data_IF_783794542020
#
_entry.id   IF_783794542020
#
_cell.length_a   1.000
_cell.length_b   1.000
_cell.length_c   1.000
_cell.angle_alpha   90.00
_cell.angle_beta   90.00
_cell.angle_gamma   90.00
#
_symmetry.space_group_name_H-M   'P 1'
#
loop_
_entity.id
_entity.type
_entity.pdbx_description
1 polymer ?
#
# COMPACT_ATOMS: atom_id res chain seq x y z
N UNK A 1 -3.26 -33.04 24.69
CA UNK A 1 -4.06 -32.00 24.68
C UNK A 1 -3.27 -30.36 24.68
N UNK A 2 -2.67 -30.23 25.91
CA UNK A 2 -1.77 -29.12 25.85
C UNK A 2 -0.66 -28.87 24.57
N UNK A 3 -0.50 -29.89 23.90
CA UNK A 3 0.25 -29.47 22.67
C UNK A 3 -0.79 -28.73 21.18
N UNK A 4 -1.87 -29.05 21.72
CA UNK A 4 -2.96 -28.27 20.20
C UNK A 4 -3.20 -26.88 20.61
N UNK A 5 -3.35 -26.75 22.03
CA UNK A 5 -3.11 -25.40 22.25
C UNK A 5 -1.84 -24.68 22.45
N UNK A 6 -0.51 -25.23 22.63
CA UNK A 6 1.05 -24.43 22.21
C UNK A 6 0.58 -24.41 20.66
N UNK A 7 0.41 -25.55 20.06
CA UNK A 7 0.02 -25.11 17.83
C UNK A 7 -0.23 -23.73 17.53
N UNK A 8 -1.86 -23.43 18.75
CA UNK A 8 -2.50 -22.21 18.35
C UNK A 8 -1.67 -21.01 18.74
N UNK A 9 -1.30 -20.93 19.90
CA UNK A 9 -0.67 -19.74 20.29
C UNK A 9 1.20 -19.53 19.98
N UNK A 10 1.52 -20.65 19.00
CA UNK A 10 2.48 -20.46 18.49
C UNK A 10 1.80 -20.09 16.87
N UNK A 11 0.88 -20.15 16.32
CA UNK A 11 0.44 -19.66 15.13
C UNK A 11 0.25 -17.97 14.88
N UNK A 12 -0.57 -18.10 16.78
CA UNK A 12 -0.44 -16.59 16.77
C UNK A 12 0.71 -15.46 17.04
N UNK A 13 1.93 -16.51 17.82
CA UNK A 13 2.91 -15.82 17.73
C UNK A 13 3.65 -15.92 16.41
N UNK A 14 3.52 -17.07 15.37
CA UNK A 14 4.06 -16.88 14.31
C UNK A 14 3.74 -15.47 13.48
N UNK A 15 2.08 -15.61 13.25
CA UNK A 15 1.66 -14.02 12.78
C UNK A 15 2.27 -12.85 13.16
N UNK A 16 2.98 -12.83 14.52
CA UNK A 16 3.82 -11.49 14.75
C UNK A 16 5.46 -11.68 14.60
N UNK A 17 6.20 -12.58 14.77
CA UNK A 17 8.02 -13.01 14.08
C UNK A 17 8.04 -13.47 12.96
N UNK A 18 7.16 -13.73 11.87
CA UNK A 18 7.56 -13.45 10.41
C UNK A 18 8.30 -12.88 10.17
N UNK A 19 8.87 -11.83 10.94
CA UNK A 19 10.16 -10.73 10.69
C UNK A 19 11.51 -11.17 10.04
N UNK A 20 11.24 -11.63 8.74
CA UNK A 20 12.25 -12.31 7.98
C UNK A 20 13.66 -13.32 8.37
N UNK A 21 13.35 -14.21 9.42
CA UNK A 21 14.23 -14.86 9.57
C UNK A 21 14.19 -16.28 9.13
N UNK A 22 15.23 -16.64 7.98
CA UNK A 22 15.06 -17.82 7.73
C UNK A 22 15.46 -19.02 8.71
N UNK A 23 16.46 -19.05 9.71
CA UNK A 23 16.75 -19.97 10.84
C UNK A 23 15.42 -19.92 11.34
N UNK A 24 14.59 -19.41 11.78
CA UNK A 24 13.47 -19.07 12.80
C UNK A 24 12.34 -20.04 12.00
N UNK A 25 12.40 -20.06 10.83
CA UNK A 25 11.24 -20.57 9.70
C UNK A 25 11.88 -22.06 9.72
N UNK A 26 13.01 -22.50 9.18
CA UNK A 26 13.64 -23.46 9.55
C UNK A 26 13.69 -24.57 10.64
N UNK A 27 14.12 -23.68 11.87
CA UNK A 27 13.75 -24.30 13.18
C UNK A 27 12.81 -24.52 13.14
N UNK A 28 11.44 -24.03 13.24
CA UNK A 28 10.26 -24.04 13.54
C UNK A 28 9.46 -25.35 12.83
N UNK A 29 9.89 -25.74 11.29
CA UNK A 29 9.60 -26.77 10.30
C UNK A 29 9.99 -27.94 10.84
N UNK A 30 11.79 -27.62 11.44
CA UNK A 30 11.93 -28.98 12.12
C UNK A 30 11.07 -29.71 13.40
N UNK A 31 11.10 -28.64 14.20
CA UNK A 31 9.95 -28.75 15.56
C UNK A 31 8.65 -29.31 15.11
N UNK A 32 7.70 -28.73 13.71
CA UNK A 32 6.69 -29.83 13.41
C UNK A 32 6.56 -31.02 13.05
N UNK A 33 8.25 -30.93 12.23
CA UNK A 33 8.62 -32.50 11.66
C UNK A 33 8.57 -33.59 13.12
N UNK A 34 9.24 -33.05 14.42
CA UNK A 34 9.57 -33.60 15.16
C UNK A 34 7.72 -33.95 16.17
N UNK A 35 7.22 -33.23 15.88
CA UNK A 35 5.86 -33.41 16.93
C UNK A 35 4.95 -34.08 15.81
N UNK A 36 5.68 -34.34 14.79
CA UNK A 36 4.32 -35.41 13.61
C UNK A 36 3.41 -34.63 13.26
N UNK A 37 3.66 -33.27 12.58
CA UNK A 37 2.85 -32.54 12.29
C UNK A 37 3.15 -32.09 10.92
N UNK A 38 3.28 -33.57 10.27
CA UNK A 38 3.79 -32.92 8.86
C UNK A 38 2.94 -31.46 7.65
N UNK A 39 1.55 -31.76 8.21
CA UNK A 39 1.11 -30.82 7.17
C UNK A 39 1.12 -29.88 6.91
N UNK A 40 1.96 -28.86 8.81
CA UNK A 40 1.66 -27.51 8.83
C UNK A 40 3.61 -27.30 8.74
N UNK A 41 4.27 -28.76 8.57
CA UNK A 41 5.37 -27.94 8.50
C UNK A 41 5.73 -27.82 6.81
N UNK A 42 4.87 -29.01 5.93
CA UNK A 42 5.20 -28.67 4.87
C UNK A 42 4.07 -27.30 3.96
N UNK A 43 3.21 -26.89 5.04
CA UNK A 43 2.75 -25.82 4.75
C UNK A 43 3.20 -24.31 5.03
N UNK A 44 4.49 -24.05 5.73
CA UNK A 44 5.32 -23.49 6.51
C UNK A 44 6.50 -23.34 5.28
N UNK A 45 6.77 -24.58 5.29
CA UNK A 45 8.16 -25.15 3.59
C UNK A 45 7.70 -24.21 2.95
N UNK A 46 6.35 -24.86 2.47
CA UNK A 46 5.96 -23.76 0.90
C UNK A 46 5.77 -22.61 1.21
N UNK A 47 5.21 -21.95 2.11
CA UNK A 47 5.37 -20.58 2.34
C UNK A 47 6.64 -19.89 2.24
N UNK A 48 7.44 -20.06 2.97
CA UNK A 48 8.98 -19.60 3.16
C UNK A 48 9.95 -19.77 1.38
N UNK A 49 9.52 -20.76 0.94
CA UNK A 49 9.93 -20.93 -0.47
C UNK A 49 9.09 -20.03 -1.37
N UNK A 50 7.87 -19.86 -1.61
CA UNK A 50 6.94 -19.42 -2.40
C UNK A 50 7.27 -17.94 -2.01
N UNK A 51 7.74 -17.51 -1.05
CA UNK A 51 7.88 -15.77 -0.50
C UNK A 51 9.20 -15.71 -0.55
N UNK A 52 10.46 -16.38 -0.66
CA UNK A 52 11.67 -16.05 -1.37
C UNK A 52 11.69 -16.11 -2.94
N UNK A 53 10.69 -17.16 -3.83
CA UNK A 53 10.79 -17.36 -4.94
C UNK A 53 10.17 -15.66 -5.73
N UNK A 54 8.97 -15.08 -4.69
CA UNK A 54 8.24 -13.96 -4.83
C UNK A 54 9.19 -12.87 -4.89
N UNK A 55 10.02 -12.30 -3.80
CA UNK A 55 11.19 -11.67 -3.49
C UNK A 55 12.06 -11.81 -4.49
N UNK A 56 12.56 -12.45 -5.15
CA UNK A 56 14.08 -13.05 -6.05
C UNK A 56 13.04 -12.22 -7.81
N UNK A 57 11.20 -12.92 -7.93
CA UNK A 57 10.72 -12.14 -8.97
C UNK A 57 10.85 -10.63 -9.03
N UNK A 58 10.38 -10.08 -8.02
CA UNK A 58 10.27 -8.95 -7.66
C UNK A 58 11.27 -7.98 -7.90
N UNK A 59 12.55 -8.85 -7.34
CA UNK A 59 14.12 -7.65 -7.18
C UNK A 59 15.12 -8.12 -8.31
N UNK A 60 14.02 -9.04 -9.38
CA UNK A 60 14.92 -9.57 -11.31
C UNK A 60 13.93 -8.69 -11.89
N UNK A 61 12.96 -8.04 -11.23
CA UNK A 61 12.05 -7.07 -12.80
C UNK A 61 10.88 -7.96 -13.39
N UNK A 62 10.52 -9.20 -12.58
CA UNK A 62 9.70 -9.88 -13.10
C UNK A 62 8.46 -10.50 -12.62
N UNK A 63 7.62 -9.08 -12.35
CA UNK A 63 6.45 -9.35 -11.58
C UNK A 63 5.28 -10.28 -12.23
N UNK A 64 5.48 -10.67 -13.47
CA UNK A 64 4.24 -11.64 -14.60
C UNK A 64 4.62 -13.10 -13.90
N UNK A 65 6.28 -13.39 -13.32
CA UNK A 65 6.24 -14.74 -12.87
C UNK A 65 5.53 -14.96 -11.62
N UNK A 66 6.16 -13.95 -10.80
CA UNK A 66 5.53 -13.91 -9.28
C UNK A 66 3.72 -14.07 -9.28
N UNK A 67 3.00 -13.24 -10.69
CA UNK A 67 2.04 -13.58 -10.62
C UNK A 67 1.66 -15.09 -10.99
N UNK A 68 2.15 -15.89 -11.76
CA UNK A 68 1.87 -17.12 -12.32
C UNK A 68 2.11 -17.90 -11.10
N UNK A 69 3.11 -17.38 -10.30
CA UNK A 69 3.25 -18.22 -8.88
C UNK A 69 1.96 -18.05 -8.27
N UNK A 70 1.23 -16.99 -8.07
CA UNK A 70 0.11 -16.78 -7.54
C UNK A 70 -0.48 -17.70 -7.42
N UNK A 71 -1.20 -18.26 -8.79
CA UNK A 71 -2.46 -18.56 -9.68
C UNK A 71 -2.33 -20.02 -9.25
N UNK A 72 -1.16 -20.52 -9.20
CA UNK A 72 -0.80 -22.26 -8.75
C UNK A 72 -1.43 -22.28 -7.02
N UNK A 73 -1.37 -20.92 -6.50
CA UNK A 73 -1.31 -21.49 -4.76
C UNK A 73 -3.17 -21.06 -4.67
N UNK A 74 -3.73 -21.99 -4.38
CA UNK A 74 -5.02 -22.83 -3.89
C UNK A 74 -5.36 -21.71 -2.45
N UNK A 75 -4.32 -21.72 -1.40
CA UNK A 75 -4.90 -20.71 -0.22
C UNK A 75 -3.64 -20.01 -0.11
N UNK A 76 -3.52 -18.70 -0.32
CA UNK A 76 -2.45 -17.67 -0.22
C UNK A 76 -2.94 -17.19 0.85
N UNK A 77 -2.24 -16.98 2.31
CA UNK A 77 -1.63 -16.56 3.31
C UNK A 77 -1.84 -14.69 3.09
N UNK A 78 -1.74 -14.17 4.08
CA UNK A 78 -1.96 -13.03 3.92
C UNK A 78 -0.42 -11.74 3.73
N UNK A 79 0.77 -13.36 3.65
CA UNK A 79 2.42 -12.62 3.51
C UNK A 79 2.36 -12.49 1.99
N UNK A 80 1.76 -14.10 1.38
CA UNK A 80 1.49 -13.74 -0.20
C UNK A 80 1.27 -13.40 -0.59
N UNK A 81 -0.26 -12.24 -0.48
CA UNK A 81 -1.11 -11.54 -0.40
C UNK A 81 -0.64 -10.25 -0.77
N UNK A 82 0.35 -9.58 0.31
CA UNK A 82 1.21 -8.28 0.55
C UNK A 82 2.44 -8.65 -0.13
N UNK A 83 2.98 -9.94 -1.02
CA UNK A 83 3.89 -9.73 -1.84
C UNK A 83 3.03 -10.10 -3.26
N UNK A 84 1.74 -10.13 -3.57
CA UNK A 84 1.14 -10.02 -4.89
C UNK A 84 0.71 -8.36 -4.72
N UNK A 85 0.35 -7.81 -3.80
CA UNK A 85 0.06 -6.51 -4.01
C UNK A 85 0.65 -5.52 -4.20
N UNK A 86 2.49 -6.02 -3.33
CA UNK A 86 3.46 -5.30 -3.82
C UNK A 86 4.13 -5.35 -5.59
N UNK A 87 4.01 -6.65 -6.44
CA UNK A 87 4.00 -7.15 -7.40
C UNK A 87 3.34 -6.13 -8.49
N UNK A 88 1.91 -6.66 -8.01
CA UNK A 88 0.99 -5.56 -8.92
C UNK A 88 1.30 -4.52 -8.88
N UNK A 89 1.52 -3.29 -7.92
CA UNK A 89 1.81 -2.09 -7.77
C UNK A 89 2.91 -1.58 -8.81
N UNK A 90 3.92 -2.55 -8.73
CA UNK A 90 5.04 -2.32 -9.78
C UNK A 90 4.80 -2.86 -11.24
N UNK A 91 3.98 -3.43 -11.41
CA UNK A 91 3.41 -3.65 -13.10
C UNK A 91 2.57 -2.97 -13.01
N UNK A 92 1.57 -1.86 -12.05
CA UNK A 92 1.03 -1.35 -12.96
C UNK A 92 -0.04 -1.26 -14.22
N UNK A 93 -0.22 -2.46 -14.54
CA UNK A 93 -1.19 -2.92 -15.62
C UNK A 93 -3.09 -3.06 -14.95
N UNK A 94 -3.61 -3.56 -16.39
CA UNK A 94 -5.24 -3.61 -15.87
C UNK A 94 -5.57 -5.31 -15.45
N UNK A 95 -4.53 -6.21 -16.02
CA UNK A 95 -4.28 -7.01 -15.18
C UNK A 95 -4.32 -7.59 -13.82
N UNK A 96 -3.07 -6.56 -13.23
CA UNK A 96 -2.30 -6.55 -11.98
C UNK A 96 -3.59 -6.05 -11.34
N UNK A 97 -4.46 -5.10 -11.61
CA UNK A 97 -5.98 -4.52 -11.44
C UNK A 97 -6.89 -5.41 -10.90
N UNK A 98 -7.20 -5.85 -12.29
CA UNK A 98 -7.99 -6.92 -11.90
C UNK A 98 -7.89 -8.65 -10.91
N UNK A 99 -6.54 -8.66 -11.05
CA UNK A 99 -6.47 -9.65 -10.02
C UNK A 99 -6.44 -9.19 -8.09
N UNK A 100 -5.73 -7.76 -8.00
CA UNK A 100 -6.41 -7.17 -7.02
C UNK A 100 -7.69 -7.13 -6.50
N UNK A 101 -8.22 -6.69 -7.31
CA UNK A 101 -9.65 -6.94 -7.17
C UNK A 101 -10.43 -8.09 -6.37
N UNK A 102 -10.12 -9.15 -7.42
CA UNK A 102 -10.60 -10.75 -7.31
C UNK A 102 -9.90 -10.71 -5.58
N UNK A 103 -9.05 -11.26 -5.89
CA UNK A 103 -7.80 -11.24 -4.29
C UNK A 103 -8.60 -10.16 -3.00
N UNK A 104 -8.86 -9.33 -3.49
CA UNK A 104 -9.51 -8.49 -2.04
C UNK A 104 -10.97 -8.95 -2.01
N UNK A 105 -12.35 -9.15 -2.53
CA UNK A 105 -13.03 -9.66 -2.54
C UNK A 105 -13.01 -11.40 -2.07
N UNK A 106 -12.06 -11.94 -2.26
CA UNK A 106 -11.84 -13.60 -1.87
C UNK A 106 -11.18 -13.38 -0.57
N UNK A 107 -10.49 -12.05 0.11
CA UNK A 107 -9.85 -12.14 1.58
C UNK A 107 -10.72 -12.35 2.33
N UNK A 108 -10.83 -12.88 3.69
CA UNK A 108 -11.40 -12.95 4.72
C UNK A 108 -10.90 -11.79 5.90
N UNK A 109 -12.32 -11.42 6.61
CA UNK A 109 -12.60 -10.39 7.19
C UNK A 109 -11.57 -10.25 7.87
N UNK A 110 -10.75 -11.39 8.34
CA UNK A 110 -9.57 -11.03 9.47
C UNK A 110 -8.40 -10.54 8.80
N UNK A 111 -8.08 -10.26 7.36
CA UNK A 111 -7.31 -9.67 6.71
C UNK A 111 -7.57 -8.59 6.83
N UNK A 112 -8.79 -7.65 6.94
CA UNK A 112 -8.75 -6.20 7.31
C UNK A 112 -8.76 -5.83 8.26
N UNK A 113 -7.85 -6.66 9.22
CA UNK A 113 -7.69 -6.14 10.76
C UNK A 113 -6.35 -5.89 10.50
N UNK A 114 -5.18 -6.02 9.32
CA UNK A 114 -3.69 -6.17 9.47
C UNK A 114 -3.97 -4.69 8.62
N UNK A 115 -2.97 -3.47 9.68
CA UNK A 115 -3.15 -2.55 8.49
C UNK A 115 -1.85 -2.53 7.65
N UNK A 116 -0.70 -3.54 7.97
CA UNK A 116 0.50 -3.86 7.05
C UNK A 116 -0.16 -4.08 5.62
N UNK A 117 -1.32 -4.78 5.37
CA UNK A 117 -2.07 -5.39 3.93
C UNK A 117 -2.80 -4.70 3.87
N UNK A 118 -3.41 -4.01 4.17
CA UNK A 118 -4.21 -2.90 4.11
C UNK A 118 -3.22 -1.21 3.39
N UNK A 119 -2.53 -1.13 3.90
CA UNK A 119 -1.16 -0.03 3.61
C UNK A 119 -0.89 -0.63 1.79
N UNK A 120 -0.38 -2.07 1.68
CA UNK A 120 0.09 -2.42 0.86
C UNK A 120 -1.25 -2.40 -0.54
N UNK A 121 -2.43 -2.60 0.24
CA UNK A 121 -3.48 -2.96 -1.11
C UNK A 121 -4.13 -0.96 -1.65
N UNK A 122 -3.30 -0.33 -0.47
CA UNK A 122 -3.75 1.01 -0.96
C UNK A 122 -2.91 1.69 -1.60
N UNK A 123 -1.62 1.25 -1.71
CA UNK A 123 -0.39 1.53 -2.91
C UNK A 123 -0.74 0.97 -3.88
N UNK A 124 -0.97 -0.49 -4.20
CA UNK A 124 -1.50 -1.08 -5.12
C UNK A 124 -2.72 -0.71 -6.29
N UNK A 125 -3.76 -0.52 -5.38
CA UNK A 125 -4.49 0.32 -6.02
C UNK A 125 -4.57 1.84 -6.29
N UNK A 126 -3.34 2.22 -5.66
CA UNK A 126 -3.32 4.01 -6.26
C UNK A 126 -2.04 3.67 -7.49
N UNK A 127 -1.25 3.20 -7.15
CA UNK A 127 -0.36 2.65 -8.71
C UNK A 127 -1.40 1.71 -10.12
N UNK A 128 -1.94 1.51 -10.19
CA UNK A 128 -2.86 0.82 -10.62
C UNK A 128 -4.09 1.84 -11.20
N UNK A 129 -4.44 2.57 -10.89
CA UNK A 129 -4.97 3.93 -11.13
C UNK A 129 -6.76 3.37 -10.75
N UNK A 130 -6.86 2.92 -9.77
CA UNK A 130 -8.11 2.87 -9.21
C UNK A 130 -8.11 3.57 -7.97
N UNK A 131 -8.14 4.80 -8.13
CA UNK A 131 -8.59 5.67 -7.06
C UNK A 131 -9.75 5.57 -5.70
N UNK A 132 -10.77 4.89 -6.74
CA UNK A 132 -12.19 4.88 -6.08
C UNK A 132 -11.99 3.71 -5.28
N UNK A 133 -11.49 2.92 -5.24
CA UNK A 133 -11.63 1.80 -4.48
C UNK A 133 -10.49 1.94 -3.48
N UNK A 134 -9.31 2.58 -4.13
CA UNK A 134 -8.49 3.18 -2.71
C UNK A 134 -8.80 4.19 -1.77
N UNK A 135 -9.62 4.96 -2.09
CA UNK A 135 -10.74 5.32 -1.17
C UNK A 135 -11.24 4.99 -0.22
N UNK A 136 -11.97 4.10 -0.73
CA UNK A 136 -12.54 2.81 0.59
C UNK A 136 -12.07 2.54 1.43
N UNK A 137 -10.39 1.81 1.04
CA UNK A 137 -9.47 1.13 1.81
C UNK A 137 -8.76 2.20 2.91
N UNK A 138 -8.72 3.57 2.12
CA UNK A 138 -8.16 4.81 2.99
C UNK A 138 -8.95 5.08 4.14
N UNK A 139 -10.35 4.63 4.08
CA UNK A 139 -11.15 5.15 5.39
C UNK A 139 -11.21 3.98 6.45
N UNK A 140 -10.57 2.43 6.23
CA UNK A 140 -10.72 1.71 6.96
C UNK A 140 -8.81 1.60 7.92
N UNK A 141 -7.82 2.47 7.27
CA UNK A 141 -6.59 2.53 7.66
C UNK A 141 -6.87 3.29 8.70
N UNK A 142 -5.64 3.02 9.78
CA UNK A 142 -5.39 4.05 9.95
C UNK A 142 -3.90 5.41 9.72
N UNK A 143 -4.62 6.50 9.17
CA UNK A 143 -4.12 7.73 8.61
C UNK A 143 -2.73 7.69 8.65
N UNK A 144 -1.83 8.54 7.47
CA UNK A 144 -0.80 8.61 7.62
C UNK A 144 -0.55 9.72 6.93
N UNK A 145 0.54 10.87 6.88
CA UNK A 145 0.87 11.58 6.04
C UNK A 145 1.19 10.96 5.20
N UNK A 146 1.90 10.19 4.79
CA UNK A 146 2.46 9.49 3.46
C UNK A 146 1.14 8.32 2.72
N UNK A 147 -0.20 7.94 3.83
CA UNK A 147 -1.10 7.74 3.09
C UNK A 147 -2.07 8.63 2.59
N UNK A 148 -2.23 9.86 2.69
CA UNK A 148 -2.40 11.42 2.35
C UNK A 148 -2.09 11.49 1.42
N UNK A 149 -0.53 11.56 1.10
CA UNK A 149 -0.02 12.20 0.00
C UNK A 149 0.23 10.93 -1.10
N UNK A 150 0.13 9.75 -1.08
CA UNK A 150 -0.16 8.92 -1.78
C UNK A 150 -1.18 8.60 -2.37
N UNK A 151 -2.76 8.93 -2.04
CA UNK A 151 -3.80 8.85 -2.30
C UNK A 151 -4.03 10.28 -3.40
N UNK A 152 -2.98 11.20 -2.85
CA UNK A 152 -3.29 12.61 -3.70
C UNK A 152 -2.60 12.86 -4.65
N UNK A 153 -1.41 12.25 -4.65
CA UNK A 153 -0.56 12.01 -5.65
C UNK A 153 -1.48 10.99 -7.14
N UNK A 154 -2.47 9.88 -6.66
CA UNK A 154 -3.18 9.13 -7.04
C UNK A 154 -4.47 10.00 -8.02
N UNK A 155 -5.23 10.72 -7.03
CA UNK A 155 -6.11 11.89 -7.95
C UNK A 155 -5.49 12.72 -8.85
N UNK A 156 -4.24 13.44 -8.30
CA UNK A 156 -4.17 14.44 -9.54
C UNK A 156 -3.77 13.71 -11.04
N UNK A 157 -2.81 12.40 -10.47
CA UNK A 157 -2.61 11.79 -11.81
C UNK A 157 -3.97 10.83 -12.92
N UNK A 158 -5.47 11.02 -12.11
CA UNK A 158 -6.32 10.64 -12.68
C UNK A 158 -7.14 12.22 -13.34
N UNK A 159 -6.78 13.00 -12.97
CA UNK A 159 -6.98 14.58 -13.38
C UNK A 159 -8.19 14.81 -12.34
N UNK A 160 -8.25 14.15 -11.25
CA UNK A 160 -9.33 14.53 -10.25
C UNK A 160 -8.57 15.57 -9.00
N UNK A 161 -8.46 16.92 -9.56
CA UNK A 161 -7.98 17.84 -8.63
C UNK A 161 -8.63 18.44 -7.48
N UNK A 162 -10.20 18.17 -7.54
CA UNK A 162 -11.48 18.66 -6.50
C UNK A 162 -11.22 17.68 -5.29
N UNK A 163 -10.87 16.25 -5.65
CA UNK A 163 -10.70 15.15 -4.70
C UNK A 163 -9.49 15.36 -3.97
N UNK A 164 -8.42 16.14 -4.71
CA UNK A 164 -7.34 16.23 -3.54
C UNK A 164 -7.39 17.19 -2.80
N UNK A 165 -8.10 18.48 -3.22
CA UNK A 165 -8.11 19.53 -2.23
C UNK A 165 -9.16 19.27 -0.64
N UNK A 166 -10.27 18.07 -1.33
CA UNK A 166 -11.19 17.09 -0.09
C UNK A 166 -10.09 16.81 1.15
N UNK A 167 -8.66 16.07 0.35
CA UNK A 167 -8.12 15.50 1.07
C UNK A 167 -7.16 16.01 1.86
N UNK A 168 -6.81 17.33 1.08
CA UNK A 168 -6.19 18.47 2.09
C UNK A 168 -7.06 19.00 3.12
N UNK A 169 -8.14 19.48 2.87
CA UNK A 169 -8.53 20.20 3.85
C UNK A 169 -9.30 18.86 4.98
N UNK A 170 -9.80 17.45 4.73
CA UNK A 170 -9.54 16.47 5.93
C UNK A 170 -8.50 16.46 6.72
N UNK A 171 -7.14 16.37 5.86
CA UNK A 171 -5.87 16.35 6.64
C UNK A 171 -5.83 16.82 7.57
N UNK A 172 -6.06 18.42 7.37
CA UNK A 172 -6.04 19.65 8.22
C UNK A 172 -6.97 19.26 9.86
N UNK A 173 -8.21 18.80 8.99
CA UNK A 173 -9.21 18.73 10.27
C UNK A 173 -8.56 17.42 11.22
N UNK A 174 -8.31 16.51 10.74
CA UNK A 174 -7.51 15.29 11.25
C UNK A 174 -6.20 15.59 11.65
N UNK A 175 -5.83 17.11 11.86
CA UNK A 175 -4.87 17.38 12.69
C UNK A 175 -3.34 17.37 12.43
N UNK A 176 -3.09 16.89 10.72
CA UNK A 176 -1.61 16.64 10.66
C UNK A 176 -0.96 17.51 9.96
N UNK A 177 0.23 18.10 10.35
CA UNK A 177 0.97 18.63 9.96
C UNK A 177 1.35 18.38 8.76
N UNK A 178 1.11 19.33 7.95
CA UNK A 178 1.39 19.92 6.55
C UNK A 178 3.20 19.28 6.17
N UNK A 179 3.28 19.03 5.22
CA UNK A 179 4.64 18.77 4.52
C UNK A 179 5.18 18.93 3.51
N UNK A 180 6.13 19.77 2.83
CA UNK A 180 6.39 19.83 1.41
C UNK A 180 5.48 19.53 0.35
N UNK A 181 5.55 18.35 0.31
CA UNK A 181 5.00 16.99 -0.57
C UNK A 181 3.54 17.41 -0.88
N UNK A 182 3.09 17.47 0.30
CA UNK A 182 1.27 17.64 0.17
C UNK A 182 1.22 19.05 -0.25
N UNK A 183 1.90 20.03 -0.36
CA UNK A 183 1.64 21.40 -0.82
C UNK A 183 2.04 20.86 -1.91
N UNK A 184 2.96 20.58 -2.87
CA UNK A 184 3.16 19.96 -3.84
C UNK A 184 2.07 19.39 -4.66
N UNK A 185 1.50 18.54 -3.99
CA UNK A 185 0.37 17.93 -3.98
C UNK A 185 -0.43 18.94 -4.36
N UNK A 186 -1.01 19.86 -3.79
CA UNK A 186 -1.96 20.54 -3.60
C UNK A 186 -2.06 21.53 -5.02
N UNK A 187 -0.84 22.17 -5.10
CA UNK A 187 -0.39 23.12 -6.14
C UNK A 187 -0.39 22.82 -7.40
N UNK A 188 -0.30 21.31 -7.67
CA UNK A 188 -0.56 20.58 -8.38
C UNK A 188 -2.00 20.11 -9.19
N UNK A 189 -2.99 20.33 -8.43
CA UNK A 189 -4.13 20.08 -8.30
C UNK A 189 -4.77 21.65 -8.68
N UNK A 190 -4.11 22.44 -8.31
CA UNK A 190 -4.72 24.24 -8.07
C UNK A 190 -4.19 24.68 -10.01
N UNK A 191 -3.49 24.16 -10.42
CA UNK A 191 -2.93 24.30 -11.59
C UNK A 191 -4.01 23.65 -12.69
N UNK A 192 -4.50 22.76 -12.22
CA UNK A 192 -5.93 22.02 -13.02
C UNK A 192 -7.19 22.59 -12.90
N UNK A 193 -6.83 23.15 -11.55
CA UNK A 193 -8.62 24.12 -11.42
C UNK A 193 -8.82 25.17 -11.89
N UNK A 194 -7.61 26.11 -12.04
CA UNK A 194 -7.83 27.39 -12.83
C UNK A 194 -8.79 28.74 -11.54
N UNK A 195 -8.98 28.39 -10.68
CA UNK A 195 -9.83 28.78 -9.89
C UNK A 195 -8.80 30.27 -8.81
N UNK A 196 -8.68 31.52 -9.13
CA UNK A 196 -7.74 32.26 -8.72
C UNK A 196 -7.75 32.17 -7.01
N UNK A 197 -8.94 32.75 -7.01
CA UNK A 197 -9.59 32.78 -5.57
C UNK A 197 -8.89 31.52 -4.46
N UNK A 198 -9.33 30.62 -4.73
CA UNK A 198 -8.96 29.32 -4.28
C UNK A 198 -7.59 29.49 -4.32
N UNK A 199 -6.78 29.69 -5.17
CA UNK A 199 -5.59 29.68 -5.20
C UNK A 199 -4.43 30.26 -4.33
N UNK A 200 -4.71 31.67 -4.41
CA UNK A 200 -4.58 32.90 -3.37
C UNK A 200 -4.65 31.88 -2.08
N UNK A 201 -6.07 31.87 -1.39
CA UNK A 201 -6.13 31.17 -0.14
C UNK A 201 -4.85 30.23 0.50
N UNK A 202 -4.82 29.37 -0.44
CA UNK A 202 -4.00 28.53 -0.09
C UNK A 202 -2.53 28.85 -0.47
N UNK A 203 -2.27 29.54 -1.48
CA UNK A 203 -0.63 30.14 -1.44
C UNK A 203 -0.58 30.66 -0.25
N UNK A 204 -1.05 31.66 0.67
CA UNK A 204 -1.41 32.44 1.50
C UNK A 204 -0.85 31.23 3.06
N UNK A 205 -1.40 29.82 3.00
CA UNK A 205 -1.22 29.25 3.77
C UNK A 205 0.02 28.42 4.08
N UNK A 206 0.53 29.00 2.66
CA UNK A 206 2.31 27.78 2.78
C UNK A 206 3.07 28.52 3.46
N UNK A 207 3.62 27.97 4.62
CA UNK A 207 5.18 28.31 5.56
C UNK A 207 5.80 29.04 3.98
N UNK A 208 6.07 30.36 5.19
CA UNK A 208 7.64 30.95 4.46
C UNK A 208 8.83 29.86 4.22
N UNK A 209 9.52 29.33 5.05
CA UNK A 209 10.20 28.29 4.89
C UNK A 209 10.64 27.21 4.05
N UNK A 210 9.14 26.75 3.26
CA UNK A 210 8.92 25.97 2.18
C UNK A 210 8.92 27.14 0.78
N UNK A 211 8.65 27.86 0.48
CA UNK A 211 8.71 28.85 -0.54
C UNK A 211 10.27 28.96 -0.82
N UNK A 212 11.02 28.51 -0.54
CA UNK A 212 12.61 28.74 -0.50
C UNK A 212 13.10 27.33 -2.10
N UNK A 213 11.73 25.99 -1.61
CA UNK A 213 12.51 24.71 -2.16
C UNK A 213 11.99 25.53 -3.46
N UNK A 214 13.03 25.02 -4.64
CA UNK A 214 12.57 25.32 -6.06
C UNK A 214 11.40 24.88 -6.77
N UNK A 215 11.30 23.42 -6.08
CA UNK A 215 10.02 22.50 -6.88
C UNK A 215 8.57 23.29 -6.57
N UNK A 216 8.40 23.95 -4.73
CA UNK A 216 7.74 25.07 -4.57
C UNK A 216 7.41 26.24 -5.86
N UNK A 217 8.70 26.89 -6.10
CA UNK A 217 8.08 27.67 -6.78
C UNK A 217 8.08 27.47 -8.42
N UNK A 218 8.70 26.48 -8.70
CA UNK A 218 8.01 26.38 -9.95
C UNK A 218 6.47 25.40 -10.04
N UNK A 219 6.37 24.88 -9.23
CA UNK A 219 4.61 24.62 -8.99
C UNK A 219 3.43 26.01 -9.01
N UNK A 220 4.13 26.99 -8.48
CA UNK A 220 3.42 28.28 -8.35
C UNK A 220 3.69 28.83 -9.55
N UNK A 221 4.38 28.98 -10.22
CA UNK A 221 4.50 29.21 -11.53
C UNK A 221 3.70 28.49 -12.77
N UNK A 222 3.86 27.32 -12.67
CA UNK A 222 3.04 26.36 -13.73
C UNK A 222 1.34 27.10 -13.14
N UNK A 223 1.24 27.14 -12.26
CA UNK A 223 0.04 27.15 -11.98
C UNK A 223 -0.22 28.96 -12.23
N UNK A 224 0.16 29.89 -11.83
CA UNK A 224 0.04 31.17 -12.36
C UNK A 224 -0.17 31.13 -13.94
N UNK A 225 0.70 30.38 -14.81
CA UNK A 225 0.89 30.43 -16.16
C UNK A 225 -0.55 30.07 -16.46
N UNK A 226 -1.37 29.00 -15.85
CA UNK A 226 -2.14 28.05 -16.03
C UNK A 226 -3.36 29.02 -16.14
N UNK A 227 -3.50 29.83 -15.15
CA UNK A 227 -5.06 30.74 -14.74
C UNK A 227 -4.77 31.59 -16.06
N UNK A 228 -4.09 32.01 -16.95
CA UNK A 228 -4.80 32.44 -17.96
C UNK A 228 -5.37 32.18 -19.10
#
# INVERSE_FOLDING_TARGET
MEDLQRGSTIRRLISSCIKDDYYISASLIHLYMQCGDITNAQLLFDTTTTKKHYQCYIKNNQPNKAIDLFNEIKNPNEIIINLLFNACAELRTEEALNLIKKVSQDMSKSFYSNPHLLTSLLDALIKCSDCSNAEIVFTKITKSIIHYGSLMNGFNKENNPLKTLHLFNQMKLDGFVLDLIIYLCVLKALSKIGDESICQSIVKQIPYSFLVDNNIQNALIDMWIRLK
#
